data_IF_347641924469
#
_entry.id   IF_347641924469
#
_cell.length_a   1.000
_cell.length_b   1.000
_cell.length_c   1.000
_cell.angle_alpha   90.00
_cell.angle_beta   90.00
_cell.angle_gamma   90.00
#
_symmetry.space_group_name_H-M   'P 1'
#
loop_
_entity.id
_entity.type
_entity.pdbx_description
1 polymer ?
#
# COMPACT_ATOMS: atom_id res chain seq x y z
N UNK A 1 -1.62 25.55 -21.37
CA UNK A 1 -2.39 24.80 -21.96
C UNK A 1 -4.23 24.90 -21.01
N UNK A 2 -5.27 25.32 -21.31
CA UNK A 2 -6.11 25.60 -21.38
C UNK A 2 -7.12 24.17 -20.65
N UNK A 3 -7.34 24.07 -19.76
CA UNK A 3 -8.41 22.75 -19.18
C UNK A 3 -9.80 23.36 -19.38
N UNK A 4 -9.84 22.45 -20.88
CA UNK A 4 -11.57 22.72 -20.92
C UNK A 4 -12.37 21.68 -19.80
N UNK A 5 -13.11 22.55 -19.53
CA UNK A 5 -14.47 22.18 -18.72
C UNK A 5 -15.35 22.16 -20.16
N UNK A 6 -15.67 21.01 -20.19
CA UNK A 6 -17.23 20.84 -20.67
C UNK A 6 -17.70 19.25 -20.09
N UNK A 7 -19.38 19.50 -19.72
CA UNK A 7 -20.06 18.78 -18.95
C UNK A 7 -20.39 17.75 -20.13
N UNK A 8 -20.79 16.82 -18.69
CA UNK A 8 -21.95 15.81 -19.05
C UNK A 8 -21.77 14.47 -19.53
N UNK A 9 -20.79 13.83 -18.37
CA UNK A 9 -21.05 11.94 -18.18
C UNK A 9 -22.05 12.13 -16.58
N UNK A 10 -23.16 11.71 -16.29
CA UNK A 10 -23.23 11.22 -15.04
C UNK A 10 -22.60 9.89 -15.00
N UNK A 11 -21.43 10.22 -14.73
CA UNK A 11 -20.46 9.14 -14.35
C UNK A 11 -20.93 8.82 -13.37
N UNK A 12 -21.29 8.03 -12.47
CA UNK A 12 -21.87 7.26 -11.41
C UNK A 12 -20.09 7.40 -10.89
N UNK A 13 -19.68 8.31 -9.84
CA UNK A 13 -18.69 8.36 -8.98
C UNK A 13 -18.57 7.09 -8.42
N UNK A 14 -17.31 6.42 -8.78
CA UNK A 14 -17.28 4.77 -8.02
C UNK A 14 -16.93 4.64 -6.84
N UNK A 15 -18.03 4.15 -6.26
CA UNK A 15 -17.84 3.86 -4.36
C UNK A 15 -17.30 2.15 -4.12
N UNK A 16 -16.99 1.99 -3.29
CA UNK A 16 -16.15 0.60 -2.58
C UNK A 16 -17.56 0.34 -1.73
N UNK A 17 -18.58 -0.50 -2.25
CA UNK A 17 -20.00 -0.32 -1.20
C UNK A 17 -19.41 -1.33 -0.27
N UNK A 18 -18.36 -2.52 -0.22
CA UNK A 18 -18.44 -3.08 0.89
C UNK A 18 -16.99 -3.96 0.57
N UNK A 19 -16.24 -3.86 1.67
CA UNK A 19 -14.94 -4.96 1.71
C UNK A 19 -15.00 -6.32 2.14
N UNK A 20 -15.33 -7.21 1.52
CA UNK A 20 -15.50 -9.10 1.52
C UNK A 20 -14.63 -9.20 2.43
N UNK A 21 -14.29 -9.98 3.12
CA UNK A 21 -13.26 -10.53 4.19
C UNK A 21 -13.25 -11.94 3.88
N UNK A 22 -12.99 -12.61 2.49
CA UNK A 22 -13.23 -14.05 2.38
C UNK A 22 -12.20 -15.02 2.88
N UNK A 23 -12.44 -15.72 3.67
CA UNK A 23 -11.81 -16.63 4.67
C UNK A 23 -10.62 -17.47 3.55
N UNK A 24 -10.55 -17.75 2.15
CA UNK A 24 -9.60 -18.13 1.09
C UNK A 24 -8.87 -16.73 0.97
N UNK A 25 -8.95 -15.75 0.64
CA UNK A 25 -8.32 -14.45 0.62
C UNK A 25 -6.95 -14.62 1.60
N UNK A 26 -8.01 -14.47 3.01
CA UNK A 26 -7.07 -14.45 4.72
C UNK A 26 -6.00 -15.50 4.35
N UNK A 27 -6.12 -17.01 4.45
CA UNK A 27 -6.22 -18.04 3.75
C UNK A 27 -4.64 -18.02 3.19
N UNK A 28 -4.78 -17.45 1.89
CA UNK A 28 -3.68 -16.70 0.96
C UNK A 28 -3.07 -16.32 1.37
N UNK A 29 -3.03 -15.02 2.28
CA UNK A 29 -2.35 -13.89 2.75
C UNK A 29 -1.66 -14.26 3.73
N UNK A 30 -2.07 -15.18 4.44
CA UNK A 30 -1.25 -15.69 5.88
C UNK A 30 -0.11 -16.77 5.34
N UNK A 31 -0.49 -17.35 4.13
CA UNK A 31 0.21 -18.32 3.94
C UNK A 31 1.81 -17.45 3.19
N UNK A 32 1.44 -16.27 3.11
CA UNK A 32 2.33 -15.52 1.97
C UNK A 32 3.32 -14.86 3.19
N UNK A 33 3.11 -14.99 4.91
CA UNK A 33 3.50 -14.31 5.50
C UNK A 33 5.23 -14.72 5.65
N UNK A 34 6.41 -14.51 6.55
CA UNK A 34 7.53 -14.91 6.61
C UNK A 34 7.66 -16.31 7.04
N UNK A 35 8.20 -17.03 6.89
CA UNK A 35 8.68 -18.53 7.44
C UNK A 35 9.62 -18.48 8.96
N UNK A 36 9.30 -17.76 9.34
CA UNK A 36 10.37 -17.14 10.73
C UNK A 36 9.34 -17.68 11.75
N UNK A 37 9.79 -16.94 12.70
CA UNK A 37 9.42 -16.71 14.16
C UNK A 37 8.68 -15.39 14.40
N UNK A 38 7.52 -15.26 14.67
CA UNK A 38 6.74 -13.68 14.61
C UNK A 38 8.05 -13.09 15.55
N UNK A 39 7.67 -11.65 15.04
CA UNK A 39 8.73 -10.40 15.47
C UNK A 39 7.79 -9.31 15.66
N UNK A 40 6.32 -9.79 16.00
CA UNK A 40 5.11 -8.44 16.17
C UNK A 40 5.04 -8.57 17.58
N UNK A 41 3.84 -7.71 17.90
CA UNK A 41 3.86 -7.37 19.28
C UNK A 41 2.85 -8.13 19.88
N UNK A 42 2.38 -9.30 19.03
CA UNK A 42 1.61 -10.35 19.59
C UNK A 42 1.96 -11.18 19.87
N UNK A 43 3.41 -11.44 19.39
CA UNK A 43 4.20 -12.57 19.68
C UNK A 43 3.46 -13.84 19.28
N UNK A 44 3.26 -13.61 18.07
CA UNK A 44 2.54 -14.94 17.10
C UNK A 44 3.29 -15.79 16.43
N UNK A 45 3.69 -16.56 16.50
CA UNK A 45 4.64 -17.40 15.69
C UNK A 45 3.62 -17.89 14.57
N UNK A 46 4.61 -16.90 13.35
CA UNK A 46 3.73 -16.96 11.94
C UNK A 46 3.92 -18.63 11.50
N UNK A 47 4.72 -19.52 12.03
CA UNK A 47 4.71 -21.08 11.81
C UNK A 47 3.42 -21.30 12.29
N UNK A 48 3.28 -21.34 13.64
CA UNK A 48 2.00 -21.81 14.48
C UNK A 48 0.37 -21.38 13.89
N UNK A 49 1.09 -19.87 13.35
CA UNK A 49 -0.60 -19.55 12.86
C UNK A 49 -0.90 -20.50 11.76
N UNK A 50 0.07 -20.47 10.93
CA UNK A 50 -0.22 -21.12 9.16
C UNK A 50 -0.41 -22.54 9.81
N UNK A 51 0.20 -23.23 10.43
CA UNK A 51 -0.68 -24.62 11.24
C UNK A 51 -2.03 -24.53 11.76
N UNK A 52 -2.34 -23.21 12.50
CA UNK A 52 -3.84 -23.87 12.52
C UNK A 52 -5.09 -22.72 12.05
N UNK A 53 -4.43 -22.22 10.82
CA UNK A 53 -4.64 -21.56 9.88
C UNK A 53 -6.23 -21.94 9.77
N UNK A 54 -6.60 -23.29 8.92
CA UNK A 54 -7.63 -23.63 8.79
C UNK A 54 -9.01 -23.41 9.58
N UNK A 55 -8.45 -23.65 10.95
CA UNK A 55 -9.71 -23.49 11.98
C UNK A 55 -9.67 -22.24 12.47
N UNK A 56 -8.93 -21.53 12.24
CA UNK A 56 -9.17 -20.01 12.55
C UNK A 56 -9.45 -18.91 11.67
N UNK A 57 -9.24 -18.84 10.41
CA UNK A 57 -9.42 -18.52 9.52
C UNK A 57 -11.13 -17.35 9.40
N UNK A 58 -11.75 -18.30 9.61
CA UNK A 58 -13.36 -18.19 9.82
C UNK A 58 -13.33 -16.82 10.90
N UNK A 59 -12.81 -17.14 12.16
CA UNK A 59 -12.82 -16.25 13.14
C UNK A 59 -11.94 -14.49 12.83
N UNK A 60 -11.43 -14.68 12.22
CA UNK A 60 -10.54 -14.06 12.06
C UNK A 60 -11.36 -12.81 10.74
N UNK A 61 -11.88 -13.79 9.63
CA UNK A 61 -13.08 -13.06 8.72
C UNK A 61 -14.06 -11.92 9.71
N UNK A 62 -14.67 -12.32 10.70
CA UNK A 62 -16.01 -12.02 11.39
C UNK A 62 -14.96 -10.87 12.34
N UNK A 63 -13.92 -11.12 13.10
CA UNK A 63 -12.74 -9.87 13.58
C UNK A 63 -12.80 -8.83 12.90
N UNK A 64 -12.20 -9.30 11.70
CA UNK A 64 -12.23 -7.88 10.54
C UNK A 64 -13.20 -7.60 10.61
N UNK A 65 -14.46 -7.95 10.15
CA UNK A 65 -15.74 -7.24 9.29
C UNK A 65 -16.43 -6.46 10.82
N UNK A 66 -16.12 -6.69 12.55
CA UNK A 66 -16.32 -6.12 13.38
C UNK A 66 -15.40 -4.78 13.25
N UNK A 67 -14.04 -4.73 13.12
CA UNK A 67 -13.33 -4.17 13.06
C UNK A 67 -13.74 -3.09 11.89
N UNK A 68 -13.81 -3.28 10.90
CA UNK A 68 -14.20 -2.50 9.65
C UNK A 68 -15.23 -1.82 10.20
N UNK A 69 -16.65 -2.63 10.55
CA UNK A 69 -18.19 -1.91 10.78
C UNK A 69 -17.79 -0.83 11.66
N UNK A 70 -17.15 -1.08 13.19
CA UNK A 70 -17.63 -0.33 14.63
C UNK A 70 -16.00 0.97 14.11
N UNK A 71 -15.18 0.53 13.08
CA UNK A 71 -14.20 1.58 13.45
C UNK A 71 -13.19 1.41 14.49
N UNK A 72 -13.29 0.62 14.87
CA UNK A 72 -12.23 0.51 16.28
C UNK A 72 -11.44 -1.31 16.37
N UNK A 73 -10.44 -0.79 16.26
CA UNK A 73 -9.09 -1.73 16.37
C UNK A 73 -8.88 -2.26 17.59
N UNK A 74 -8.50 -3.77 17.60
CA UNK A 74 -7.68 -4.16 19.06
C UNK A 74 -6.60 -3.34 19.61
N UNK A 75 -6.37 -2.69 20.70
CA UNK A 75 -5.12 -1.90 21.20
C UNK A 75 -3.54 -2.76 20.56
N UNK A 76 -3.59 -3.82 20.90
CA UNK A 76 -2.35 -5.03 20.50
C UNK A 76 -2.15 -4.75 19.07
N UNK A 77 -2.95 -4.32 18.00
CA UNK A 77 -3.01 -4.04 16.44
C UNK A 77 -2.84 -2.17 16.27
N UNK A 78 -2.42 -1.77 17.24
CA UNK A 78 -2.21 -0.25 17.32
C UNK A 78 -0.65 -0.20 17.50
N UNK A 79 -0.19 -0.98 18.02
CA UNK A 79 0.95 -1.33 18.23
C UNK A 79 2.54 -1.77 17.80
N UNK A 80 3.40 -1.21 17.87
CA UNK A 80 4.47 -1.88 16.80
C UNK A 80 5.84 -1.44 17.37
N UNK A 81 6.74 -2.44 17.11
CA UNK A 81 8.42 -2.58 17.78
C UNK A 81 9.11 -2.02 16.46
N UNK A 82 9.95 -0.87 16.95
CA UNK A 82 10.70 -0.20 15.93
C UNK A 82 11.59 -0.81 16.36
N UNK A 83 12.36 -1.17 14.53
CA UNK A 83 13.75 -1.94 14.19
C UNK A 83 14.64 -0.89 13.55
N UNK A 84 15.93 -0.64 14.01
CA UNK A 84 16.44 0.44 13.43
C UNK A 84 17.44 -0.55 12.26
N UNK A 85 17.14 -0.37 11.27
CA UNK A 85 18.10 -0.86 9.99
C UNK A 85 19.32 0.32 9.04
N UNK A 86 20.48 0.03 9.78
CA UNK A 86 21.51 0.61 9.52
C UNK A 86 21.63 1.07 8.14
N UNK A 87 21.70 1.99 7.54
CA UNK A 87 21.23 2.36 6.26
C UNK A 87 23.02 2.77 5.20
N UNK A 88 23.70 3.43 5.84
CA UNK A 88 25.04 4.40 5.04
C UNK A 88 25.89 4.87 6.30
N UNK A 89 27.14 4.84 6.56
CA UNK A 89 27.53 6.45 7.01
C UNK A 89 27.80 5.61 8.38
N UNK A 90 28.23 6.46 9.50
CA UNK A 90 28.79 6.14 10.72
C UNK A 90 27.48 5.70 11.37
N UNK A 91 27.73 4.35 12.06
CA UNK A 91 26.86 3.51 13.14
C UNK A 91 26.73 3.68 14.46
N UNK A 92 27.24 4.97 15.06
CA UNK A 92 27.25 5.70 15.92
C UNK A 92 26.17 6.78 16.09
N UNK A 93 25.60 6.86 14.38
CA UNK A 93 24.78 8.50 14.37
C UNK A 93 23.15 7.60 14.00
N UNK A 94 22.25 7.69 14.89
CA UNK A 94 21.30 7.19 14.98
C UNK A 94 20.23 7.93 13.35
N UNK A 95 20.66 9.02 12.74
CA UNK A 95 19.98 9.35 11.81
C UNK A 95 20.43 8.63 10.40
N UNK A 96 21.55 7.90 10.67
CA UNK A 96 21.81 6.94 9.52
C UNK A 96 21.55 5.52 9.39
N UNK A 97 20.28 5.09 10.32
CA UNK A 97 19.28 4.44 10.65
C UNK A 97 18.06 4.89 9.95
N UNK A 98 17.49 3.64 9.01
CA UNK A 98 15.85 3.61 9.03
C UNK A 98 15.15 3.12 9.60
N UNK A 99 14.27 3.43 10.42
CA UNK A 99 13.07 2.62 11.48
C UNK A 99 12.49 1.85 10.56
N UNK A 100 11.99 0.55 10.93
CA UNK A 100 10.99 0.06 10.76
C UNK A 100 9.91 -0.41 11.09
N UNK A 101 9.35 -0.09 11.61
CA UNK A 101 8.11 -0.60 12.45
C UNK A 101 7.34 -2.16 12.26
N UNK A 102 7.70 -3.23 13.28
CA UNK A 102 6.93 -4.27 12.98
C UNK A 102 5.61 -4.26 13.55
N UNK A 103 4.85 -3.95 12.86
CA UNK A 103 2.95 -4.29 13.56
C UNK A 103 2.42 -5.50 13.63
N UNK A 104 1.51 -6.06 14.17
CA UNK A 104 0.62 -6.97 14.33
C UNK A 104 0.38 -7.64 12.90
N UNK A 105 0.83 -8.96 13.05
CA UNK A 105 0.62 -9.73 11.41
C UNK A 105 -0.64 -10.02 11.34
N UNK A 106 -1.69 -10.27 12.37
CA UNK A 106 -3.29 -10.51 11.81
C UNK A 106 -3.59 -8.83 11.75
N UNK A 107 -2.97 -7.90 12.15
CA UNK A 107 -3.47 -6.58 11.42
C UNK A 107 -3.03 -6.10 10.25
N UNK A 108 -1.90 -6.75 9.72
CA UNK A 108 -1.17 -6.60 8.39
C UNK A 108 -1.84 -7.23 7.15
N UNK A 109 -2.71 -8.61 7.86
CA UNK A 109 -3.28 -9.31 7.11
C UNK A 109 -5.02 -8.85 6.53
N UNK A 110 -5.07 -7.70 7.29
CA UNK A 110 -6.38 -7.05 7.28
C UNK A 110 -6.58 -6.05 6.48
N UNK A 111 -5.23 -5.31 6.83
CA UNK A 111 -4.47 -3.89 6.10
C UNK A 111 -3.96 -4.56 4.29
N UNK A 112 -3.80 -5.88 4.16
CA UNK A 112 -3.31 -6.54 2.91
C UNK A 112 -5.13 -6.83 2.20
N UNK A 113 -5.63 -7.26 2.79
CA UNK A 113 -7.04 -7.48 2.31
C UNK A 113 -7.61 -6.03 1.76
N UNK A 114 -7.45 -4.72 2.83
CA UNK A 114 -8.34 -3.91 2.56
C UNK A 114 -7.51 -2.67 1.43
N UNK A 115 -6.29 -3.19 0.78
CA UNK A 115 -5.25 -2.81 -0.09
C UNK A 115 -5.49 -3.37 -0.75
N UNK A 116 -6.29 -4.45 -1.15
CA UNK A 116 -6.43 -5.39 -2.36
C UNK A 116 -7.23 -5.07 -2.97
N UNK A 117 -8.90 -4.29 -2.20
CA UNK A 117 -10.19 -3.63 -2.63
C UNK A 117 -9.76 -2.06 -2.61
N UNK A 118 -9.12 -1.41 -2.44
CA UNK A 118 -8.45 0.55 -2.35
C UNK A 118 -8.05 -0.07 -3.65
N UNK A 119 -6.65 -0.87 -4.23
CA UNK A 119 -5.88 -0.58 -5.15
C UNK A 119 -6.25 -0.70 -6.54
N UNK A 120 -7.75 -1.92 -6.34
CA UNK A 120 -8.76 -2.76 -7.38
C UNK A 120 -9.37 -1.41 -7.54
N UNK A 121 -10.03 -0.65 -6.88
CA UNK A 121 -11.30 0.63 -7.04
C UNK A 121 -10.16 1.47 -7.75
N UNK A 122 -8.71 1.54 -7.30
CA UNK A 122 -8.13 2.90 -8.05
C UNK A 122 -7.73 2.57 -9.37
N UNK A 123 -7.08 1.38 -9.92
CA UNK A 123 -7.21 0.84 -11.17
C UNK A 123 -8.49 0.91 -11.91
N UNK A 124 -9.63 0.44 -11.61
CA UNK A 124 -10.64 0.27 -12.42
C UNK A 124 -11.05 1.75 -12.72
N UNK A 125 -10.86 2.78 -11.94
CA UNK A 125 -11.47 4.15 -11.96
C UNK A 125 -10.56 5.17 -12.35
N UNK A 126 -9.20 4.27 -13.34
CA UNK A 126 -8.21 4.97 -13.76
C UNK A 126 -7.74 6.47 -13.35
N UNK A 127 -7.96 6.43 -11.57
CA UNK A 127 -7.41 7.02 -10.57
C UNK A 127 -5.65 7.00 -10.69
N UNK A 128 -5.29 5.74 -11.02
CA UNK A 128 -3.59 6.18 -10.97
C UNK A 128 -3.05 6.87 -12.39
N UNK A 129 -2.43 7.81 -12.23
CA UNK A 129 -1.45 7.99 -12.87
C UNK A 129 -0.88 7.16 -14.31
N UNK A 130 -1.22 7.29 -15.22
CA UNK A 130 -0.71 5.95 -16.44
C UNK A 130 1.01 5.94 -16.11
N UNK A 131 1.65 7.31 -15.33
CA UNK A 131 3.43 7.08 -15.27
C UNK A 131 3.75 6.57 -13.88
N UNK A 132 2.52 5.94 -13.16
CA UNK A 132 3.02 5.27 -12.01
C UNK A 132 3.81 4.02 -12.03
N UNK A 133 4.84 3.76 -11.67
CA UNK A 133 4.72 2.47 -11.79
C UNK A 133 5.23 1.25 -10.34
N UNK A 134 5.50 2.60 -9.39
CA UNK A 134 5.74 2.19 -8.14
C UNK A 134 4.23 1.30 -7.63
N UNK A 135 4.35 0.14 -6.54
CA UNK A 135 2.99 0.00 -6.09
C UNK A 135 1.76 -1.15 -6.59
N UNK A 136 2.27 -0.63 -8.19
CA UNK A 136 1.33 -0.92 -9.01
C UNK A 136 1.41 -2.60 -9.73
N UNK A 137 0.36 -3.41 -9.85
CA UNK A 137 0.70 -4.91 -9.93
C UNK A 137 1.30 -5.01 -11.66
N UNK A 138 1.81 -5.78 -11.91
CA UNK A 138 2.57 -5.57 -13.30
C UNK A 138 3.81 -4.61 -13.90
N UNK A 139 3.65 -3.72 -12.91
CA UNK A 139 4.79 -2.36 -13.19
C UNK A 139 6.01 -2.92 -12.69
N UNK A 140 6.78 -2.60 -12.41
CA UNK A 140 8.20 -2.51 -12.16
C UNK A 140 9.01 -0.94 -12.26
N UNK A 141 10.12 -1.46 -12.04
CA UNK A 141 11.49 0.04 -12.09
C UNK A 141 11.98 -0.26 -13.69
N UNK A 142 11.92 -1.62 -14.15
CA UNK A 142 12.53 -1.96 -15.25
C UNK A 142 11.19 -1.73 -16.64
N UNK A 143 10.15 -2.05 -16.27
CA UNK A 143 9.13 -1.36 -17.44
C UNK A 143 9.01 0.23 -17.52
N UNK A 144 9.27 0.98 -16.04
CA UNK A 144 9.48 2.09 -16.28
C UNK A 144 10.59 2.89 -16.87
N UNK A 145 11.73 2.31 -16.93
CA UNK A 145 13.00 2.40 -17.49
C UNK A 145 12.94 2.11 -18.78
N UNK A 146 11.73 1.09 -19.63
CA UNK A 146 11.83 0.81 -20.77
C UNK A 146 10.80 2.13 -21.45
N UNK A 147 9.77 2.42 -20.68
CA UNK A 147 9.14 3.36 -21.49
C UNK A 147 10.04 4.48 -21.26
N UNK A 148 10.62 5.09 -20.82
CA UNK A 148 11.59 6.37 -20.27
C UNK A 148 12.58 6.13 -21.85
N UNK A 149 13.11 5.49 -21.50
CA UNK A 149 13.90 4.88 -23.17
C UNK A 149 13.66 4.99 -24.31
N UNK A 150 11.92 4.35 -24.65
CA UNK A 150 11.34 4.67 -25.93
C UNK A 150 11.08 6.03 -26.22
N UNK A 151 10.63 6.92 -25.11
CA UNK A 151 10.54 8.24 -25.29
C UNK A 151 11.74 9.67 -24.95
N UNK A 152 12.76 9.18 -24.65
CA UNK A 152 14.00 9.26 -25.20
C UNK A 152 14.43 9.08 -26.61
N UNK A 153 14.32 7.86 -27.23
CA UNK A 153 14.77 7.69 -28.39
C UNK A 153 13.90 8.54 -29.26
N UNK A 154 12.49 8.47 -29.49
CA UNK A 154 12.26 9.21 -30.40
C UNK A 154 11.93 10.93 -30.19
N UNK A 155 12.40 11.23 -29.04
CA UNK A 155 13.23 12.93 -28.58
C UNK A 155 14.73 12.82 -29.82
N UNK A 156 15.64 11.97 -29.18
CA UNK A 156 16.58 11.91 -30.18
C UNK A 156 16.20 11.70 -32.05
N UNK A 157 15.33 11.08 -32.12
CA UNK A 157 14.93 11.03 -33.51
C UNK A 157 14.45 12.01 -34.64
N UNK A 158 13.71 12.78 -33.73
CA UNK A 158 13.10 14.12 -33.55
C UNK A 158 14.30 15.05 -33.57
N UNK A 159 15.51 14.63 -33.21
CA UNK A 159 16.63 16.17 -32.98
C UNK A 159 16.49 17.31 -32.06
N UNK A 160 15.17 16.49 -30.89
CA UNK A 160 15.08 17.41 -29.63
C UNK A 160 16.23 17.27 -28.84
N UNK A 161 16.35 18.02 -28.16
CA UNK A 161 16.98 17.87 -26.41
C UNK A 161 16.54 16.93 -25.45
N UNK A 162 17.07 16.29 -24.35
CA UNK A 162 16.34 15.73 -23.57
C UNK A 162 17.26 16.24 -22.26
N UNK A 163 16.26 17.16 -21.87
CA UNK A 163 16.51 17.48 -19.75
C UNK A 163 16.00 16.87 -18.60
N UNK A 164 16.53 15.87 -17.76
CA UNK A 164 15.66 15.03 -17.12
C UNK A 164 16.27 15.62 -15.54
N UNK A 165 15.11 15.43 -14.81
CA UNK A 165 15.30 16.24 -13.70
C UNK A 165 14.50 15.11 -12.35
N UNK A 166 15.57 14.89 -11.93
CA UNK A 166 15.06 13.82 -10.59
C UNK A 166 14.46 14.30 -9.25
N UNK A 167 13.57 14.26 -9.04
CA UNK A 167 13.10 14.53 -7.59
C UNK A 167 12.89 13.68 -6.39
N UNK A 168 13.14 14.03 -5.16
CA UNK A 168 13.05 12.53 -4.26
C UNK A 168 12.45 13.78 -2.72
N UNK A 169 11.36 12.78 -2.26
CA UNK A 169 11.18 13.05 -0.96
C UNK A 169 11.75 12.77 0.49
N UNK A 170 12.05 13.63 1.29
CA UNK A 170 12.75 13.21 2.60
C UNK A 170 11.28 12.62 3.17
N UNK A 171 11.61 11.28 3.95
CA UNK A 171 11.17 10.68 4.91
C UNK A 171 9.68 10.72 4.44
N UNK A 172 9.12 10.07 3.23
CA UNK A 172 8.21 10.29 2.58
C UNK A 172 7.04 9.86 3.27
N UNK A 173 6.94 8.97 3.99
CA UNK A 173 5.71 8.01 4.46
C UNK A 173 5.71 8.85 6.29
N UNK A 174 6.87 9.61 6.49
CA UNK A 174 6.21 10.60 8.04
C UNK A 174 5.87 11.55 7.46
N UNK A 175 6.27 12.04 5.98
CA UNK A 175 5.77 13.54 6.09
C UNK A 175 4.32 13.66 5.31
N UNK A 176 3.81 12.65 5.25
CA UNK A 176 2.36 12.85 4.67
C UNK A 176 1.06 13.68 5.59
N UNK A 177 0.68 14.52 5.24
CA UNK A 177 -0.48 15.54 6.26
C UNK A 177 -1.59 14.59 5.94
N UNK A 178 -1.93 13.83 7.43
CA UNK A 178 -2.92 12.98 7.70
C UNK A 178 -4.43 13.89 7.32
N UNK A 179 -4.82 14.76 7.19
CA UNK A 179 -5.84 15.90 6.75
C UNK A 179 -6.38 16.05 5.37
N UNK A 180 -5.04 16.35 4.51
CA UNK A 180 -4.94 16.61 3.53
C UNK A 180 -5.23 14.80 2.77
N UNK A 181 -4.61 14.17 3.03
CA UNK A 181 -4.66 12.41 3.12
C UNK A 181 -6.27 11.92 2.64
N UNK A 182 -6.66 12.33 3.88
CA UNK A 182 -8.05 12.16 4.27
C UNK A 182 -9.22 12.95 3.25
N UNK A 183 -8.99 14.18 3.11
CA UNK A 183 -9.71 15.21 2.25
C UNK A 183 -9.49 14.92 0.70
N UNK A 184 -8.46 14.03 0.32
CA UNK A 184 -7.96 13.44 -0.94
C UNK A 184 -8.72 12.42 -1.15
N UNK A 185 -8.93 10.89 -0.31
CA UNK A 185 -9.44 10.25 0.04
C UNK A 185 -11.30 10.39 -0.10
N UNK A 186 -11.70 11.33 0.65
CA UNK A 186 -13.13 11.71 0.55
C UNK A 186 -13.47 12.81 -1.45
N UNK A 187 -12.88 12.64 -1.70
CA UNK A 187 -13.13 13.51 -3.12
C UNK A 187 -12.79 12.21 -4.09
N UNK A 188 -12.38 10.98 -3.57
CA UNK A 188 -12.76 9.85 -4.66
C UNK A 188 -13.62 9.08 -3.98
N UNK A 189 -14.66 9.29 -3.06
CA UNK A 189 -15.38 8.67 -2.74
C UNK A 189 -15.13 7.35 -1.75
N UNK A 190 -13.42 7.32 -1.35
CA UNK A 190 -13.51 6.29 -0.63
C UNK A 190 -13.39 6.40 0.64
N UNK A 191 -14.52 6.15 1.35
CA UNK A 191 -15.73 6.91 2.82
C UNK A 191 -14.79 5.46 3.66
#
# INVERSE_FOLDING_TARGET
MQYNHNNNDSNQIPIIEDVDFDIIDIISFIKKLPNRNGTSPDNINYKILKIVLPSIAPFLSEIFRISLDSGILPDIWKESIIIPLFKKGEKSNPENYRPIALTCAICRVMEMVLNKYIVQFLLDNNLFSKDQYGFIKNRSTTTQLISTLEDWYDAIMGKKNIDCIYIDFKKAFDSVPHDLLINKLYRIELK
#
